data_IF_871392290692
#
_entry.id   IF_871392290692
#
_cell.length_a   1.000
_cell.length_b   1.000
_cell.length_c   1.000
_cell.angle_alpha   90.00
_cell.angle_beta   90.00
_cell.angle_gamma   90.00
#
_symmetry.space_group_name_H-M   'P 1'
#
loop_
_entity.id
_entity.type
_entity.pdbx_description
1 polymer ?
#
# COMPACT_ATOMS: atom_id res chain seq x y z
N UNK A 1 11.07 35.73 59.61
CA UNK A 1 11.08 37.05 60.52
C UNK A 1 9.75 37.46 60.37
N UNK A 2 8.67 37.62 61.50
CA UNK A 2 6.94 38.19 61.75
C UNK A 2 5.93 38.05 60.89
N UNK A 3 4.86 37.76 60.74
CA UNK A 3 3.92 37.52 61.97
C UNK A 3 3.33 38.66 61.50
N UNK A 4 1.99 38.16 61.55
CA UNK A 4 0.96 38.90 62.38
C UNK A 4 -0.77 38.10 61.32
N UNK A 5 -0.93 37.13 61.99
CA UNK A 5 -2.07 37.35 62.98
C UNK A 5 -2.89 37.79 63.42
N UNK A 6 -4.36 37.35 63.11
CA UNK A 6 -5.67 37.34 63.97
C UNK A 6 -6.58 36.29 63.41
N UNK A 7 -7.02 35.97 64.59
CA UNK A 7 -7.69 34.40 65.32
C UNK A 7 -9.09 35.20 64.69
N UNK A 8 -10.20 33.93 64.41
CA UNK A 8 -11.52 33.73 64.84
C UNK A 8 -11.95 32.41 65.21
N UNK A 9 -11.70 32.05 66.26
CA UNK A 9 -12.79 30.68 66.31
C UNK A 9 -14.16 31.38 66.53
N UNK A 10 -15.33 30.34 66.05
CA UNK A 10 -16.55 30.48 66.68
C UNK A 10 -17.36 28.64 66.33
N UNK A 11 -17.39 28.01 66.86
CA UNK A 11 -18.34 26.99 67.09
C UNK A 11 -19.07 26.06 65.68
N UNK A 12 -19.07 24.76 66.41
CA UNK A 12 -19.64 23.88 65.32
C UNK A 12 -21.41 23.86 66.32
N UNK A 13 -21.92 23.60 65.36
CA UNK A 13 -23.37 23.00 66.20
C UNK A 13 -24.29 21.99 64.95
N UNK A 14 -24.01 20.68 65.60
CA UNK A 14 -24.82 19.49 64.97
C UNK A 14 -26.10 20.07 65.14
N UNK A 15 -26.86 20.12 64.35
CA UNK A 15 -28.72 20.04 64.38
C UNK A 15 -28.67 19.03 63.33
N UNK A 16 -29.58 17.62 63.71
CA UNK A 16 -30.06 16.81 62.68
C UNK A 16 -31.85 17.68 62.44
N UNK A 17 -32.00 17.34 61.36
CA UNK A 17 -33.69 17.96 60.87
C UNK A 17 -33.70 16.99 59.53
N UNK A 18 -34.57 16.39 59.95
CA UNK A 18 -35.40 15.75 58.68
C UNK A 18 -36.54 16.36 58.15
N UNK A 19 -35.91 16.86 57.06
CA UNK A 19 -37.05 17.69 55.87
C UNK A 19 -37.49 16.98 54.53
N UNK A 20 -39.07 16.95 53.97
CA UNK A 20 -39.34 16.49 52.72
C UNK A 20 -38.59 16.80 52.22
N UNK A 21 -38.76 16.18 50.87
CA UNK A 21 -39.16 16.75 49.54
C UNK A 21 -40.68 16.83 49.20
N UNK A 22 -40.34 18.22 48.71
CA UNK A 22 -41.24 18.87 47.50
C UNK A 22 -40.67 19.90 46.98
N UNK A 23 -40.32 19.54 45.25
CA UNK A 23 -40.37 20.67 44.93
C UNK A 23 -41.33 20.13 43.58
N UNK A 24 -41.97 21.45 42.69
CA UNK A 24 -42.99 20.91 41.83
C UNK A 24 -42.86 20.71 40.05
N UNK A 25 -43.19 19.57 39.86
CA UNK A 25 -43.14 19.30 38.28
C UNK A 25 -43.53 20.24 37.67
N UNK A 26 -42.56 21.18 36.78
CA UNK A 26 -42.83 21.99 35.92
C UNK A 26 -42.73 21.15 34.58
N UNK A 27 -43.66 20.85 33.54
CA UNK A 27 -43.74 20.17 32.77
C UNK A 27 -42.62 20.67 31.43
N UNK A 28 -42.17 20.31 31.10
CA UNK A 28 -41.31 21.06 29.50
C UNK A 28 -41.77 20.32 28.42
N UNK A 29 -43.09 20.00 27.27
CA UNK A 29 -43.62 19.31 26.78
C UNK A 29 -42.52 19.59 25.76
N UNK A 30 -42.17 18.89 24.36
CA UNK A 30 -41.36 17.79 23.55
C UNK A 30 -40.03 18.46 23.47
N UNK A 31 -39.11 16.97 23.74
CA UNK A 31 -38.02 16.95 22.64
C UNK A 31 -38.15 15.53 22.36
N UNK A 32 -38.42 14.65 21.40
CA UNK A 32 -38.20 13.75 21.06
C UNK A 32 -37.86 12.27 21.89
N UNK A 33 -39.43 11.44 22.07
CA UNK A 33 -39.18 10.14 22.97
C UNK A 33 -38.73 9.30 21.55
N UNK A 34 -37.45 9.24 22.12
CA UNK A 34 -36.36 8.43 20.97
C UNK A 34 -36.74 7.19 22.14
N UNK A 35 -37.13 5.54 21.84
CA UNK A 35 -37.66 4.73 22.65
C UNK A 35 -36.34 3.73 21.94
N UNK A 36 -35.14 4.04 22.66
CA UNK A 36 -34.43 2.76 22.67
C UNK A 36 -34.52 1.54 23.35
N UNK A 37 -35.03 0.52 22.69
CA UNK A 37 -35.09 -0.35 22.63
C UNK A 37 -33.68 -1.40 22.95
N UNK A 38 -33.36 -2.25 24.11
CA UNK A 38 -32.45 -3.39 23.90
C UNK A 38 -33.22 -4.42 23.00
N UNK A 39 -31.75 -4.92 21.88
CA UNK A 39 -32.13 -6.32 21.08
C UNK A 39 -33.34 -7.12 21.17
N UNK A 40 -32.74 -7.73 22.84
CA UNK A 40 -33.31 -9.24 23.32
C UNK A 40 -34.41 -8.57 23.92
N UNK A 41 -35.22 -7.06 24.54
CA UNK A 41 -36.43 -6.62 24.58
C UNK A 41 -37.06 -6.61 23.64
N UNK A 42 -36.80 -6.35 22.40
CA UNK A 42 -37.60 -5.63 21.19
C UNK A 42 -37.96 -7.30 20.80
N UNK A 43 -36.94 -8.41 20.98
CA UNK A 43 -37.59 -10.06 20.15
C UNK A 43 -38.69 -10.14 21.30
N UNK A 44 -38.62 -9.99 22.90
CA UNK A 44 -39.86 -10.28 23.85
C UNK A 44 -41.06 -10.10 22.71
N UNK A 45 -41.09 -8.55 22.49
CA UNK A 45 -42.34 -7.65 22.37
C UNK A 45 -43.13 -8.46 21.43
N UNK A 46 -42.42 -8.68 20.53
CA UNK A 46 -42.79 -9.44 19.21
C UNK A 46 -43.22 -10.74 19.10
N UNK A 47 -43.72 -11.35 20.29
CA UNK A 47 -44.19 -12.74 20.72
C UNK A 47 -44.12 -13.94 19.03
N UNK A 48 -42.76 -14.23 18.64
CA UNK A 48 -42.43 -14.72 17.83
C UNK A 48 -43.29 -15.53 17.45
N UNK A 49 -43.20 -16.48 18.16
CA UNK A 49 -44.33 -18.00 17.68
C UNK A 49 -46.02 -17.78 17.18
N UNK A 50 -46.56 -16.63 16.65
CA UNK A 50 -47.53 -16.46 16.29
C UNK A 50 -47.32 -15.89 14.82
N UNK A 51 -47.99 -16.84 13.46
CA UNK A 51 -47.94 -16.92 12.25
C UNK A 51 -47.94 -15.19 11.52
N UNK A 52 -48.58 -14.79 12.73
CA UNK A 52 -48.50 -13.00 12.19
C UNK A 52 -47.65 -12.19 13.14
N UNK A 53 -47.55 -11.35 12.49
CA UNK A 53 -46.73 -9.90 13.21
C UNK A 53 -47.27 -9.03 13.40
N UNK A 54 -47.79 -8.03 14.92
CA UNK A 54 -48.65 -7.12 14.88
C UNK A 54 -47.37 -5.91 15.65
N UNK A 55 -47.34 -4.94 14.66
CA UNK A 55 -47.04 -3.87 14.96
C UNK A 55 -48.05 -2.28 14.37
N UNK A 56 -47.21 -1.61 15.59
CA UNK A 56 -48.07 0.12 15.45
C UNK A 56 -47.75 0.36 14.42
N UNK A 57 -48.64 1.05 13.68
CA UNK A 57 -48.30 1.80 12.33
C UNK A 57 -46.41 2.63 12.38
N UNK A 58 -46.59 3.67 13.57
CA UNK A 58 -45.46 4.35 13.44
C UNK A 58 -44.14 3.58 13.60
N UNK A 59 -44.14 2.23 14.22
CA UNK A 59 -43.03 1.42 14.41
C UNK A 59 -42.96 0.80 13.01
N UNK A 60 -43.66 0.14 12.15
CA UNK A 60 -43.54 -0.15 11.10
C UNK A 60 -42.94 0.76 10.13
N UNK A 61 -43.47 2.27 9.89
CA UNK A 61 -42.98 3.23 8.63
C UNK A 61 -41.20 3.19 9.46
N UNK A 62 -41.02 3.22 10.70
CA UNK A 62 -39.58 3.72 10.90
C UNK A 62 -38.83 2.53 10.24
N UNK A 63 -39.58 1.27 10.39
CA UNK A 63 -38.42 0.03 9.94
C UNK A 63 -38.84 0.01 8.30
N UNK A 64 -39.44 0.35 7.43
CA UNK A 64 -39.57 0.77 6.48
C UNK A 64 -38.59 1.66 5.87
N UNK A 65 -38.15 3.13 6.63
CA UNK A 65 -37.35 4.07 6.15
C UNK A 65 -35.65 3.43 5.87
N UNK A 66 -35.18 2.02 7.01
CA UNK A 66 -34.37 1.66 7.19
C UNK A 66 -34.15 0.59 6.48
N UNK A 67 -35.29 0.04 5.40
CA UNK A 67 -34.71 -1.11 4.69
C UNK A 67 -34.32 -0.12 3.07
N UNK A 68 -35.00 1.15 3.30
CA UNK A 68 -34.65 1.66 1.99
C UNK A 68 -35.42 0.81 0.66
N UNK A 69 -36.44 0.06 0.99
CA UNK A 69 -37.69 -0.52 0.05
C UNK A 69 -38.31 0.02 -0.76
N UNK A 70 -37.94 0.37 -1.84
CA UNK A 70 -39.76 1.00 -2.32
C UNK A 70 -40.63 0.80 -2.68
N UNK A 71 -41.18 -0.53 -2.33
CA UNK A 71 -42.16 -1.02 -2.80
C UNK A 71 -42.21 -1.58 -0.79
N UNK A 72 -43.11 -1.70 0.19
CA UNK A 72 -43.81 -2.12 1.13
C UNK A 72 -43.90 -3.63 0.73
N UNK A 73 -43.80 -4.23 1.87
CA UNK A 73 -44.18 -5.79 2.08
C UNK A 73 -45.57 -6.03 1.84
N UNK A 74 -46.15 -6.96 1.17
CA UNK A 74 -47.89 -6.71 1.55
C UNK A 74 -48.13 -6.74 3.33
N UNK A 75 -49.07 -6.39 3.58
CA UNK A 75 -49.64 -5.95 4.98
C UNK A 75 -51.12 -5.92 4.82
N UNK A 76 -51.77 -5.75 6.26
CA UNK A 76 -52.90 -5.76 6.73
C UNK A 76 -52.87 -4.54 7.61
N UNK A 77 -53.99 -3.72 7.65
CA UNK A 77 -54.12 -3.00 9.24
C UNK A 77 -55.59 -3.18 9.59
N UNK A 78 -55.26 -3.30 11.43
CA UNK A 78 -56.29 -3.23 11.97
C UNK A 78 -56.09 -2.81 13.27
N UNK A 79 -56.90 -1.57 14.02
CA UNK A 79 -56.95 -0.62 15.12
C UNK A 79 -55.46 -0.14 15.22
N UNK A 80 -55.11 0.25 14.38
CA UNK A 80 -54.41 1.32 13.83
C UNK A 80 -52.41 0.41 14.21
N UNK A 81 -53.18 -0.65 14.03
CA UNK A 81 -51.80 -1.65 14.12
C UNK A 81 -51.78 -2.75 12.64
N UNK A 82 -50.15 -2.60 12.43
CA UNK A 82 -50.20 -3.23 10.90
C UNK A 82 -49.96 -4.81 11.30
N UNK A 83 -50.32 -5.42 10.46
CA UNK A 83 -50.27 -6.84 10.67
C UNK A 83 -49.78 -7.66 9.40
N UNK A 84 -48.16 -7.93 9.54
CA UNK A 84 -47.57 -8.83 8.74
C UNK A 84 -47.23 -10.27 8.89
N UNK A 85 -47.18 -10.84 7.87
CA UNK A 85 -46.76 -12.55 8.03
C UNK A 85 -45.58 -12.28 8.47
N UNK A 86 -45.12 -13.59 9.15
CA UNK A 86 -43.59 -14.15 9.60
C UNK A 86 -42.38 -13.64 8.49
N UNK A 87 -42.88 -14.12 7.08
CA UNK A 87 -42.42 -14.11 5.99
C UNK A 87 -42.13 -12.76 5.29
N UNK A 88 -43.07 -11.94 5.92
CA UNK A 88 -43.11 -10.60 5.27
C UNK A 88 -41.83 -9.47 5.96
N UNK A 89 -42.46 -9.88 7.58
CA UNK A 89 -41.33 -9.20 8.65
C UNK A 89 -39.85 -9.53 8.56
N UNK A 90 -39.87 -11.09 8.27
CA UNK A 90 -38.30 -11.62 7.89
C UNK A 90 -37.58 -11.33 6.74
N UNK A 91 -38.29 -10.86 5.35
CA UNK A 91 -37.75 -9.88 4.25
C UNK A 91 -37.36 -8.34 4.79
N UNK A 92 -38.39 -7.65 5.79
CA UNK A 92 -38.11 -6.33 5.62
C UNK A 92 -36.90 -6.60 7.05
N UNK A 93 -36.53 -7.59 7.68
CA UNK A 93 -35.39 -7.23 8.91
C UNK A 93 -34.37 -8.09 8.24
N UNK A 94 -33.87 -8.42 7.07
CA UNK A 94 -33.08 -9.28 6.15
C UNK A 94 -32.62 -8.15 5.34
N UNK A 95 -33.11 -6.87 5.11
CA UNK A 95 -32.94 -5.89 4.15
C UNK A 95 -32.76 -5.11 5.57
N UNK A 96 -32.78 -5.00 6.40
CA UNK A 96 -32.19 -3.65 7.05
C UNK A 96 -30.95 -3.24 7.41
N UNK A 97 -30.55 -2.01 7.16
CA UNK A 97 -28.87 -1.88 7.58
C UNK A 97 -28.55 -1.21 8.86
N UNK A 98 -27.79 -1.80 9.60
CA UNK A 98 -27.65 -1.09 10.98
C UNK A 98 -27.42 0.77 10.71
N UNK A 99 -27.77 0.99 11.36
CA UNK A 99 -28.35 3.02 11.56
C UNK A 99 -26.56 3.02 11.67
N UNK A 100 -27.20 4.04 10.48
CA UNK A 100 -25.09 4.93 10.38
C UNK A 100 -25.49 5.37 11.68
N UNK A 101 -24.38 5.43 12.94
CA UNK A 101 -24.41 6.22 13.98
C UNK A 101 -23.85 7.58 13.51
N UNK A 102 -24.56 8.36 13.60
CA UNK A 102 -24.69 10.26 13.41
C UNK A 102 -23.61 10.72 13.77
N UNK A 103 -23.43 9.99 14.78
CA UNK A 103 -21.87 10.54 15.57
C UNK A 103 -20.68 9.85 15.50
N UNK A 104 -20.47 8.80 14.67
CA UNK A 104 -19.05 7.86 14.02
C UNK A 104 -18.64 8.89 13.41
N UNK A 105 -17.45 9.27 14.10
CA UNK A 105 -16.21 10.24 13.23
C UNK A 105 -15.39 9.28 12.67
N UNK A 106 -14.70 9.36 11.46
CA UNK A 106 -14.22 8.49 10.38
C UNK A 106 -12.68 8.79 11.48
N UNK A 107 -12.45 7.91 11.47
CA UNK A 107 -10.66 8.12 12.12
C UNK A 107 -9.57 9.19 11.38
N UNK A 108 -10.01 9.30 10.78
CA UNK A 108 -8.96 10.37 9.46
C UNK A 108 -9.72 11.43 8.98
N UNK A 109 -9.20 12.48 8.91
CA UNK A 109 -10.06 13.61 8.15
C UNK A 109 -9.98 13.35 6.50
N UNK A 110 -8.97 12.89 5.92
CA UNK A 110 -8.67 12.73 4.99
C UNK A 110 -7.36 11.38 4.21
N UNK A 111 -7.51 10.60 3.99
CA UNK A 111 -6.49 9.93 3.09
C UNK A 111 -6.02 9.66 1.79
N UNK A 112 -4.63 10.27 1.22
CA UNK A 112 -3.82 9.64 -0.32
C UNK A 112 -3.41 8.17 -0.06
N UNK A 113 -4.85 7.85 -0.71
CA UNK A 113 -4.15 6.18 -0.74
C UNK A 113 -3.42 5.71 -2.07
N UNK A 114 -3.47 6.45 -3.30
CA UNK A 114 -2.48 6.25 -4.42
C UNK A 114 -2.03 7.65 -5.02
N UNK A 115 -0.56 7.26 -5.34
CA UNK A 115 0.08 8.46 -6.46
C UNK A 115 0.42 7.74 -7.68
N UNK A 116 0.68 8.07 -9.15
CA UNK A 116 1.15 8.61 -9.59
C UNK A 116 1.99 9.22 -10.15
N UNK A 117 3.22 8.83 -10.50
CA UNK A 117 4.14 10.06 -11.39
C UNK A 117 4.18 9.71 -12.55
N UNK A 118 4.40 10.05 -13.65
CA UNK A 118 4.53 9.99 -14.42
C UNK A 118 5.73 11.26 -15.18
N UNK A 119 6.78 10.92 -15.36
CA UNK A 119 8.29 11.24 -15.66
C UNK A 119 8.69 12.03 -17.25
N UNK A 120 8.71 12.74 -17.57
CA UNK A 120 9.75 12.83 -18.90
C UNK A 120 10.70 13.92 -18.61
N UNK A 121 12.14 12.82 -18.74
CA UNK A 121 13.55 13.58 -18.94
C UNK A 121 13.72 14.05 -19.92
N UNK A 122 14.23 15.45 -19.45
CA UNK A 122 15.07 16.38 -20.32
C UNK A 122 16.74 16.87 -20.06
N UNK A 123 16.91 17.35 -21.05
CA UNK A 123 18.66 17.50 -20.42
C UNK A 123 19.01 18.50 -18.96
N UNK A 124 18.38 19.36 -18.50
CA UNK A 124 18.13 19.84 -17.42
C UNK A 124 17.13 20.57 -16.35
N UNK A 125 15.72 19.67 -16.95
CA UNK A 125 14.48 19.72 -16.47
C UNK A 125 13.83 18.38 -16.22
N UNK A 126 13.19 17.52 -15.21
CA UNK A 126 12.11 16.63 -15.90
C UNK A 126 10.45 17.09 -15.40
N UNK A 127 9.86 16.70 -16.72
CA UNK A 127 8.32 17.73 -16.02
C UNK A 127 8.08 15.81 -15.77
N UNK A 128 6.97 15.93 -14.67
CA UNK A 128 5.86 15.42 -14.37
C UNK A 128 4.24 15.41 -14.61
N UNK A 129 4.02 14.68 -14.64
CA UNK A 129 2.20 14.51 -14.18
C UNK A 129 2.07 13.96 -12.76
N UNK A 130 1.85 14.21 -12.34
CA UNK A 130 1.30 13.56 -10.62
C UNK A 130 -0.12 13.30 -10.80
N UNK A 131 -0.66 11.94 -10.55
CA UNK A 131 -1.75 11.58 -10.33
C UNK A 131 -2.34 11.16 -8.84
N UNK A 132 -3.25 11.87 -7.90
CA UNK A 132 -3.18 11.69 -6.76
C UNK A 132 -4.92 10.94 -6.23
N UNK A 133 -4.77 9.69 -5.77
CA UNK A 133 -6.29 8.91 -5.07
C UNK A 133 -6.48 9.51 -3.72
N UNK A 134 -7.59 10.81 -3.50
CA UNK A 134 -7.56 10.96 -2.02
C UNK A 134 -8.81 10.95 -1.79
N UNK A 135 -8.99 10.40 -0.38
CA UNK A 135 -10.60 10.17 0.17
C UNK A 135 -10.82 11.29 0.97
N UNK A 136 -12.00 12.05 0.65
CA UNK A 136 -12.20 13.18 1.41
C UNK A 136 -12.99 12.19 2.83
N UNK A 137 -12.82 12.54 4.08
CA UNK A 137 -14.31 11.55 5.03
C UNK A 137 -15.00 12.59 5.89
N UNK A 138 -14.06 13.78 6.35
CA UNK A 138 -14.66 14.84 7.09
C UNK A 138 -15.87 15.55 7.02
N UNK A 139 -17.04 15.53 7.17
CA UNK A 139 -17.96 16.45 6.52
C UNK A 139 -18.25 17.70 6.65
N UNK A 140 -18.56 18.78 5.60
CA UNK A 140 -19.24 19.98 6.71
C UNK A 140 -17.77 20.97 6.81
N UNK A 141 -16.41 20.35 6.35
CA UNK A 141 -14.86 21.29 6.16
C UNK A 141 -14.37 21.63 5.14
N UNK A 142 -13.54 22.39 5.17
CA UNK A 142 -12.45 22.38 4.00
C UNK A 142 -11.36 22.12 4.66
N UNK A 143 -10.78 20.99 3.90
CA UNK A 143 -9.40 20.44 3.76
C UNK A 143 -8.04 20.89 3.28
N UNK A 144 -7.15 21.23 3.86
CA UNK A 144 -5.89 21.04 3.06
C UNK A 144 -4.94 20.46 2.98
N UNK A 145 -4.47 19.54 1.65
CA UNK A 145 -3.87 18.41 1.69
C UNK A 145 -2.75 18.66 0.61
N UNK A 146 -1.76 18.28 1.80
CA UNK A 146 -0.35 18.32 1.26
C UNK A 146 0.03 17.58 -0.07
N UNK A 147 0.18 17.51 -0.94
CA UNK A 147 0.32 16.83 -2.51
C UNK A 147 2.01 17.00 -2.96
N UNK A 148 2.47 18.03 -2.86
CA UNK A 148 3.71 18.29 -3.68
C UNK A 148 4.36 18.71 -2.80
N UNK A 149 5.93 18.70 -2.47
CA UNK A 149 6.38 19.73 -1.84
C UNK A 149 7.04 21.10 -2.37
N UNK A 150 7.08 22.39 -1.73
CA UNK A 150 7.26 23.71 -2.23
C UNK A 150 8.14 23.73 -3.15
N UNK A 151 9.57 23.01 -3.30
CA UNK A 151 11.03 22.71 -3.97
C UNK A 151 10.46 22.65 -5.19
N UNK A 152 9.51 21.96 -5.95
CA UNK A 152 9.27 21.78 -7.07
C UNK A 152 8.52 22.89 -7.88
N UNK A 153 9.00 23.28 -9.18
CA UNK A 153 8.07 24.26 -9.58
C UNK A 153 6.58 23.41 -10.34
N UNK A 154 5.57 24.07 -9.45
CA UNK A 154 3.99 23.77 -10.00
C UNK A 154 3.67 24.57 -11.15
N UNK A 155 3.19 24.11 -12.28
CA UNK A 155 2.83 24.71 -13.46
C UNK A 155 0.97 24.40 -13.30
N UNK A 156 0.35 23.68 -13.32
CA UNK A 156 -1.09 23.10 -13.07
C UNK A 156 -1.38 22.31 -12.00
N UNK A 157 -2.74 22.73 -11.47
CA UNK A 157 -3.11 21.53 -10.55
C UNK A 157 -4.74 21.63 -10.92
N UNK A 158 -5.48 20.36 -10.70
CA UNK A 158 -6.96 19.95 -11.00
C UNK A 158 -7.09 19.62 -10.02
N UNK A 159 -8.23 19.65 -9.44
CA UNK A 159 -9.73 18.54 -8.78
C UNK A 159 -10.49 17.89 -9.52
N UNK A 160 -10.63 16.44 -9.88
CA UNK A 160 -11.87 16.50 -10.63
C UNK A 160 -11.79 17.12 -12.03
N UNK A 161 -10.79 16.99 -12.36
CA UNK A 161 -10.41 17.87 -13.79
C UNK A 161 -10.65 19.51 -14.00
N UNK A 162 -11.57 20.11 -12.45
CA UNK A 162 -11.91 21.28 -12.75
C UNK A 162 -9.87 22.09 -11.84
N UNK A 163 -9.91 23.44 -11.97
CA UNK A 163 -9.19 24.05 -11.35
C UNK A 163 -9.06 24.05 -10.22
N UNK A 164 -7.72 23.65 -9.20
CA UNK A 164 -8.20 23.65 -7.61
C UNK A 164 -7.27 24.50 -7.54
N UNK A 165 -8.32 24.89 -6.04
CA UNK A 165 -7.78 26.11 -5.12
C UNK A 165 -6.59 24.96 -4.50
N UNK A 166 -4.96 26.17 -4.64
CA UNK A 166 -4.14 25.58 -4.27
C UNK A 166 -3.05 26.40 -3.24
N UNK A 167 -2.57 26.61 -2.06
CA UNK A 167 -1.91 26.88 -0.46
C UNK A 167 -0.63 26.86 -0.46
N UNK A 168 0.28 27.65 -0.64
CA UNK A 168 1.94 26.81 -0.46
C UNK A 168 2.18 27.08 1.05
N UNK A 169 2.17 26.41 1.97
CA UNK A 169 2.52 26.47 3.25
C UNK A 169 3.14 25.12 3.95
N UNK A 170 3.91 25.52 5.02
CA UNK A 170 4.44 24.42 5.95
C UNK A 170 5.21 23.48 4.71
N UNK A 171 6.09 23.85 3.50
CA UNK A 171 6.99 23.36 2.59
C UNK A 171 6.30 22.51 1.92
N UNK A 172 4.88 22.47 1.68
CA UNK A 172 4.09 22.00 0.60
C UNK A 172 3.16 22.80 0.06
N UNK A 173 2.53 22.58 -1.09
CA UNK A 173 1.68 22.85 -2.09
C UNK A 173 0.09 22.30 -1.98
N UNK A 174 -0.41 22.55 -1.09
CA UNK A 174 -1.53 21.94 -0.81
C UNK A 174 -3.06 22.17 -1.39
N UNK A 175 -3.85 21.47 -1.75
CA UNK A 175 -4.76 21.39 -2.36
C UNK A 175 -6.31 21.58 -1.16
N UNK A 176 -6.99 22.69 -1.81
CA UNK A 176 -7.79 22.67 -0.48
C UNK A 176 -9.78 22.03 -1.17
N UNK A 177 -10.30 21.08 -0.50
CA UNK A 177 -11.07 20.21 -0.77
C UNK A 177 -11.99 20.76 0.18
N UNK A 178 -13.34 20.69 -0.10
CA UNK A 178 -14.34 20.29 1.08
C UNK A 178 -15.51 19.42 0.57
N UNK A 179 -15.71 18.56 -0.14
CA UNK A 179 -16.48 18.14 -0.68
C UNK A 179 -16.12 16.51 -0.07
N UNK A 180 -17.48 15.49 0.12
CA UNK A 180 -16.84 14.26 0.68
C UNK A 180 -16.50 13.45 -0.29
N UNK A 181 -16.10 12.53 0.27
CA UNK A 181 -15.50 10.79 -0.96
C UNK A 181 -14.36 11.03 -1.38
N UNK A 182 -14.37 10.06 -2.78
CA UNK A 182 -13.14 10.10 -3.81
C UNK A 182 -12.85 11.62 -4.43
N UNK A 183 -11.71 11.87 -4.92
CA UNK A 183 -11.16 12.77 -5.39
C UNK A 183 -9.94 12.35 -6.30
N UNK A 184 -9.65 12.87 -7.60
CA UNK A 184 -8.84 12.59 -8.11
C UNK A 184 -8.06 13.99 -8.73
N UNK A 185 -6.86 14.54 -8.04
CA UNK A 185 -5.83 15.44 -8.25
C UNK A 185 -5.03 15.41 -8.99
N UNK A 186 -4.82 16.12 -10.24
CA UNK A 186 -4.12 15.69 -11.50
C UNK A 186 -3.08 17.15 -11.08
N UNK A 187 -2.00 16.65 -10.57
CA UNK A 187 -0.85 18.32 -10.57
C UNK A 187 0.28 17.88 -12.42
N UNK A 188 0.64 19.40 -12.69
CA UNK A 188 1.66 19.00 -13.85
C UNK A 188 2.85 19.80 -12.70
N UNK A 189 4.15 19.50 -13.10
CA UNK A 189 5.09 20.12 -12.32
C UNK A 189 6.54 19.87 -12.68
N UNK A 190 7.56 20.32 -12.51
CA UNK A 190 9.13 20.41 -13.07
C UNK A 190 10.07 20.25 -11.61
N UNK A 191 10.89 19.54 -12.11
CA UNK A 191 12.24 19.65 -10.97
C UNK A 191 13.30 19.67 -12.17
N UNK A 192 14.04 20.32 -11.81
CA UNK A 192 15.79 20.35 -12.26
C UNK A 192 16.39 19.23 -11.97
N UNK A 193 16.84 18.74 -12.99
CA UNK A 193 17.72 17.37 -13.42
C UNK A 193 19.08 17.58 -14.23
N UNK A 194 19.69 17.12 -14.06
CA UNK A 194 20.72 16.92 -15.22
C UNK A 194 21.23 15.58 -15.51
N UNK A 195 21.05 15.53 -16.98
CA UNK A 195 21.33 13.97 -17.38
C UNK A 195 22.99 13.68 -17.79
N UNK A 196 23.34 15.18 -18.22
CA UNK A 196 24.86 14.65 -19.31
C UNK A 196 25.98 14.56 -18.08
N UNK A 197 25.74 15.37 -17.19
CA UNK A 197 26.79 15.98 -15.62
C UNK A 197 26.28 15.34 -14.42
N UNK A 198 27.50 14.41 -13.99
CA UNK A 198 27.17 13.47 -12.59
C UNK A 198 26.81 14.64 -11.42
N UNK A 199 26.19 14.30 -10.27
CA UNK A 199 25.71 12.97 -10.56
C UNK A 199 24.60 12.28 -11.26
N UNK A 200 24.70 10.79 -11.86
CA UNK A 200 23.45 10.75 -12.83
C UNK A 200 22.37 9.79 -11.34
N UNK A 201 21.55 11.01 -11.09
CA UNK A 201 20.77 10.58 -10.01
C UNK A 201 20.15 11.39 -10.24
N UNK A 202 18.24 11.33 -9.28
CA UNK A 202 17.49 12.34 -9.38
C UNK A 202 16.74 11.49 -8.74
N UNK A 203 16.59 12.58 -7.59
CA UNK A 203 15.41 12.51 -6.45
C UNK A 203 14.19 13.42 -6.35
N UNK A 204 13.02 12.69 -6.36
CA UNK A 204 11.90 13.44 -6.17
C UNK A 204 11.31 12.91 -5.02
N UNK A 205 10.81 13.81 -4.27
CA UNK A 205 10.40 14.00 -3.50
C UNK A 205 9.16 13.80 -3.10
N UNK A 206 8.14 12.71 -2.62
CA UNK A 206 6.80 12.09 -2.94
C UNK A 206 6.15 12.18 -1.37
N UNK A 207 4.66 12.31 -1.46
CA UNK A 207 4.03 11.78 -0.55
C UNK A 207 3.51 10.83 -0.34
N UNK A 208 3.92 10.23 1.28
CA UNK A 208 3.55 8.70 1.37
C UNK A 208 2.33 8.51 1.18
N UNK A 209 2.54 7.28 0.17
CA UNK A 209 1.07 6.24 -0.06
C UNK A 209 1.09 5.18 0.26
N UNK A 210 0.08 4.29 0.34
CA UNK A 210 0.31 2.86 0.78
C UNK A 210 0.75 2.29 -1.53
N UNK A 211 0.01 3.14 -2.10
CA UNK A 211 -0.08 2.28 -4.09
C UNK A 211 0.84 3.65 -4.11
N UNK A 212 1.96 3.53 -4.60
CA UNK A 212 3.46 4.11 -5.39
C UNK A 212 3.89 3.56 -6.83
N UNK A 213 3.29 4.82 -7.73
CA UNK A 213 3.74 3.62 -9.11
C UNK A 213 4.79 4.94 -10.00
N UNK A 214 5.82 5.10 -10.23
CA UNK A 214 6.96 5.37 -11.27
C UNK A 214 6.88 5.71 -12.62
N UNK A 215 6.51 6.13 -13.79
CA UNK A 215 7.13 5.47 -15.09
C UNK A 215 7.66 6.72 -15.30
N UNK A 216 9.05 6.50 -16.30
CA UNK A 216 10.12 7.60 -16.63
C UNK A 216 10.28 7.43 -17.94
N UNK A 217 10.55 8.35 -18.40
CA UNK A 217 10.86 8.76 -20.32
C UNK A 217 12.12 9.18 -20.20
N UNK A 218 13.44 8.09 -20.13
CA UNK A 218 14.50 8.59 -20.18
C UNK A 218 15.22 8.90 -21.85
N UNK A 219 15.79 10.22 -21.87
CA UNK A 219 16.09 10.11 -23.81
C UNK A 219 17.80 10.03 -23.61
N UNK A 220 18.17 8.16 -22.89
CA UNK A 220 19.04 7.85 -22.86
C UNK A 220 18.80 6.09 -23.67
N UNK A 221 20.10 5.67 -24.17
CA UNK A 221 19.81 4.15 -24.70
C UNK A 221 20.95 3.59 -23.99
N UNK A 222 20.65 2.06 -23.78
CA UNK A 222 21.83 1.55 -23.24
C UNK A 222 22.87 2.07 -21.47
N UNK A 223 21.70 2.68 -21.06
CA UNK A 223 21.78 2.50 -19.48
C UNK A 223 21.04 1.42 -18.31
N UNK A 224 21.85 1.32 -17.26
CA UNK A 224 21.51 0.60 -16.22
C UNK A 224 20.48 1.32 -15.36
N UNK A 225 19.43 1.08 -15.29
CA UNK A 225 18.48 2.28 -14.43
C UNK A 225 18.50 1.21 -12.63
N UNK A 226 18.60 2.15 -11.95
CA UNK A 226 18.11 1.31 -10.22
C UNK A 226 17.68 2.56 -9.33
N UNK A 227 16.52 1.76 -9.24
CA UNK A 227 15.07 2.45 -8.06
C UNK A 227 15.57 1.58 -6.52
N UNK A 228 16.39 1.97 -5.88
CA UNK A 228 16.40 0.94 -4.51
C UNK A 228 15.20 1.33 -3.80
N UNK A 229 14.19 1.84 -3.85
CA UNK A 229 13.04 2.13 -3.30
C UNK A 229 11.92 1.02 -4.17
N UNK A 230 12.09 0.35 -5.50
CA UNK A 230 11.22 -0.49 -6.03
C UNK A 230 11.18 -1.50 -5.81
N UNK A 231 9.82 -2.29 -5.48
CA UNK A 231 9.83 -3.66 -5.14
C UNK A 231 9.56 -4.12 -6.59
N UNK A 232 9.13 -4.14 -7.74
CA UNK A 232 8.87 -4.20 -8.87
C UNK A 232 9.26 -2.94 -10.19
N UNK A 233 10.44 -3.36 -10.52
CA UNK A 233 10.68 -2.52 -11.76
C UNK A 233 10.91 -3.38 -13.27
N UNK A 234 10.55 -2.57 -13.99
CA UNK A 234 10.71 -2.72 -15.44
C UNK A 234 11.33 -1.83 -16.00
N UNK A 235 12.05 -2.52 -17.35
CA UNK A 235 12.87 -1.07 -18.27
C UNK A 235 12.83 -1.60 -19.71
N UNK A 236 12.43 -0.90 -20.37
CA UNK A 236 12.51 -1.23 -22.07
C UNK A 236 13.30 0.25 -22.94
N UNK A 237 13.75 -0.31 -23.32
CA UNK A 237 14.54 0.47 -24.79
C UNK A 237 13.49 0.57 -26.01
N UNK A 238 13.23 2.09 -26.19
CA UNK A 238 12.62 1.96 -27.86
C UNK A 238 12.41 3.14 -27.56
N UNK A 239 12.71 3.74 -29.62
CA UNK A 239 13.56 4.97 -30.68
C UNK A 239 14.58 5.53 -29.25
N UNK A 240 15.16 5.15 -29.18
CA UNK A 240 16.68 5.25 -28.10
C UNK A 240 16.14 6.19 -27.18
N UNK A 241 15.25 5.68 -26.28
CA UNK A 241 14.61 5.95 -25.63
C UNK A 241 14.60 5.39 -24.40
N UNK A 242 15.20 5.21 -23.11
CA UNK A 242 15.12 4.30 -21.87
C UNK A 242 13.74 4.50 -21.18
N UNK A 243 12.53 3.68 -21.29
CA UNK A 243 11.63 3.75 -20.51
C UNK A 243 11.35 2.82 -19.15
N UNK A 244 10.99 3.38 -18.01
CA UNK A 244 10.74 2.88 -17.09
C UNK A 244 9.88 2.68 -16.58
N UNK A 245 9.30 1.39 -15.43
CA UNK A 245 8.37 1.44 -14.84
C UNK A 245 8.15 1.06 -13.41
N UNK A 246 7.96 1.40 -12.34
CA UNK A 246 8.47 0.96 -11.26
C UNK A 246 6.83 1.29 -9.85
N UNK A 247 7.05 0.04 -9.47
CA UNK A 247 6.07 0.16 -8.12
C UNK A 247 7.27 0.21 -7.05
N UNK A 248 6.62 1.44 -5.97
CA UNK A 248 7.12 1.84 -4.60
C UNK A 248 6.99 1.92 -3.62
N UNK A 249 7.94 1.43 -2.88
CA UNK A 249 7.84 0.88 -1.60
C UNK A 249 7.25 2.00 -0.25
N UNK A 250 6.48 1.99 0.35
CA UNK A 250 5.55 3.35 0.77
C UNK A 250 6.82 3.96 1.59
N UNK A 251 6.91 5.43 1.06
CA UNK A 251 7.93 5.87 1.75
C UNK A 251 8.04 7.55 0.91
N UNK A 252 9.13 8.91 1.49
CA UNK A 252 9.04 10.15 1.03
C UNK A 252 9.69 10.28 0.20
N UNK A 253 10.68 10.01 -0.68
CA UNK A 253 11.63 9.58 -1.44
C UNK A 253 11.59 8.77 -2.47
N UNK A 254 11.91 9.20 -3.89
CA UNK A 254 12.45 8.09 -4.71
C UNK A 254 13.85 8.39 -5.23
N UNK A 255 14.46 7.86 -5.48
CA UNK A 255 16.74 8.08 -5.73
C UNK A 255 16.02 7.03 -7.27
N UNK A 256 15.92 8.16 -8.41
CA UNK A 256 16.62 7.26 -9.37
C UNK A 256 18.11 7.55 -9.89
N UNK A 257 18.61 6.69 -10.33
CA UNK A 257 20.14 6.46 -10.85
C UNK A 257 20.36 5.44 -11.84
N UNK A 258 21.15 5.91 -12.53
CA UNK A 258 21.69 5.42 -14.26
C UNK A 258 22.99 6.06 -14.37
N UNK A 259 23.44 4.22 -14.96
CA UNK A 259 24.80 4.31 -15.01
C UNK A 259 24.53 4.04 -16.85
N UNK A 260 25.67 3.80 -17.62
CA UNK A 260 25.99 3.61 -18.30
C UNK A 260 26.02 2.11 -18.38
N UNK A 261 25.50 1.23 -19.76
CA UNK A 261 25.64 0.05 -19.46
C UNK A 261 26.66 -0.58 -20.11
N UNK A 262 27.74 -0.91 -19.24
CA UNK A 262 28.77 -1.47 -19.76
C UNK A 262 28.51 -2.43 -20.39
N UNK A 263 29.22 -2.54 -21.67
CA UNK A 263 29.06 -3.38 -23.18
C UNK A 263 29.73 -4.81 -22.16
N UNK A 264 28.65 -6.10 -22.06
CA UNK A 264 29.77 -6.90 -21.57
C UNK A 264 30.82 -7.14 -22.68
N UNK A 265 31.70 -7.15 -22.01
CA UNK A 265 33.35 -7.39 -22.96
C UNK A 265 33.01 -8.73 -23.16
N UNK A 266 33.08 -9.11 -25.26
CA UNK A 266 32.98 -10.27 -25.45
C UNK A 266 33.40 -11.40 -24.69
N UNK A 267 32.68 -12.68 -24.17
CA UNK A 267 33.56 -13.31 -23.25
C UNK A 267 34.85 -13.96 -24.13
N UNK A 268 35.57 -13.17 -23.54
CA UNK A 268 36.87 -13.79 -24.15
C UNK A 268 37.13 -15.56 -24.16
N UNK A 269 37.64 -16.37 -24.96
CA UNK A 269 37.99 -17.54 -25.03
C UNK A 269 38.43 -17.66 -23.68
N UNK A 270 38.16 -19.00 -23.07
CA UNK A 270 38.53 -19.72 -21.54
C UNK A 270 40.28 -19.81 -22.28
N UNK A 271 41.23 -19.43 -21.51
CA UNK A 271 42.69 -19.60 -21.43
C UNK A 271 43.31 -20.79 -20.25
N UNK A 272 42.85 -22.13 -20.98
CA UNK A 272 43.32 -22.92 -19.57
C UNK A 272 44.50 -23.52 -19.84
N UNK A 273 45.26 -23.36 -18.97
CA UNK A 273 47.21 -23.72 -18.47
C UNK A 273 46.34 -25.14 -17.89
N UNK A 274 47.99 -26.09 -18.03
CA UNK A 274 47.32 -27.34 -17.17
C UNK A 274 49.06 -28.06 -16.92
N UNK A 275 49.13 -28.24 -15.64
CA UNK A 275 50.13 -29.27 -15.03
C UNK A 275 50.06 -30.37 -14.87
N UNK A 276 50.40 -31.14 -15.10
CA UNK A 276 50.63 -33.18 -15.20
C UNK A 276 51.47 -33.75 -14.96
N UNK A 277 51.07 -34.28 -12.99
CA UNK A 277 51.78 -35.31 -12.74
C UNK A 277 51.74 -36.72 -12.56
N UNK A 278 52.39 -37.23 -13.36
CA UNK A 278 52.02 -38.69 -13.39
C UNK A 278 53.04 -39.96 -12.55
N UNK A 279 52.24 -40.32 -11.54
CA UNK A 279 53.07 -41.36 -10.76
C UNK A 279 52.47 -42.68 -11.82
N UNK A 280 53.70 -43.80 -12.13
CA UNK A 280 53.98 -44.68 -12.77
C UNK A 280 54.64 -46.17 -11.65
N UNK A 281 53.31 -46.45 -11.37
CA UNK A 281 53.96 -48.17 -10.04
C UNK A 281 53.50 -49.23 -11.29
N UNK A 282 55.02 -50.34 -11.29
CA UNK A 282 55.13 -51.18 -12.00
C UNK A 282 54.92 -52.54 -11.29
N UNK A 283 53.56 -53.17 -10.92
CA UNK A 283 53.70 -54.62 -10.23
C UNK A 283 54.06 -55.76 -11.22
N UNK A 284 53.93 -56.69 -10.85
CA UNK A 284 54.14 -57.93 -11.41
C UNK A 284 53.27 -58.25 -12.51
N UNK A 285 51.89 -58.08 -12.29
CA UNK A 285 50.71 -58.34 -13.50
C UNK A 285 50.36 -57.16 -13.75
N UNK A 286 50.49 -55.86 -13.16
CA UNK A 286 49.91 -54.48 -13.54
C UNK A 286 50.12 -53.83 -13.74
N UNK A 287 50.25 -52.63 -14.47
CA UNK A 287 51.10 -51.08 -14.88
C UNK A 287 49.51 -50.22 -14.59
N UNK A 288 50.06 -49.62 -13.00
CA UNK A 288 49.14 -48.60 -12.05
C UNK A 288 49.83 -47.10 -12.35
N UNK A 289 48.92 -46.24 -13.18
CA UNK A 289 49.24 -44.51 -13.45
C UNK A 289 48.48 -43.86 -12.49
N UNK A 290 48.93 -42.90 -11.66
CA UNK A 290 48.11 -41.82 -10.94
C UNK A 290 48.58 -40.67 -11.62
N UNK A 291 47.57 -39.83 -11.82
CA UNK A 291 47.43 -38.29 -12.67
C UNK A 291 46.96 -37.57 -12.17
N UNK A 292 47.83 -36.39 -11.70
CA UNK A 292 47.51 -35.54 -11.06
C UNK A 292 47.12 -33.99 -12.17
N UNK A 293 45.86 -33.69 -12.10
CA UNK A 293 45.91 -32.81 -13.21
C UNK A 293 45.77 -31.24 -12.64
N UNK A 294 47.02 -30.25 -12.91
CA UNK A 294 46.18 -28.64 -11.64
C UNK A 294 45.74 -28.10 -13.09
N UNK A 295 44.84 -27.40 -13.38
CA UNK A 295 44.02 -26.32 -14.09
C UNK A 295 44.35 -24.77 -13.48
N UNK A 296 44.74 -24.40 -14.13
CA UNK A 296 44.63 -22.60 -14.09
C UNK A 296 43.87 -22.22 -15.15
N UNK A 297 42.63 -21.83 -14.86
CA UNK A 297 41.47 -21.17 -16.25
C UNK A 297 42.18 -19.62 -16.07
N UNK A 298 42.36 -19.03 -16.96
CA UNK A 298 42.08 -17.64 -17.06
C UNK A 298 40.95 -17.35 -18.38
N UNK A 299 40.42 -15.74 -18.03
CA UNK A 299 39.27 -15.27 -18.47
C UNK A 299 37.94 -15.23 -18.57
N UNK A 300 37.94 -16.89 -19.00
CA UNK A 300 36.51 -17.13 -19.26
C UNK A 300 36.10 -18.47 -17.93
N UNK A 301 34.75 -18.68 -17.64
CA UNK A 301 34.73 -20.05 -17.18
C UNK A 301 34.83 -21.48 -18.13
N UNK A 302 35.15 -22.84 -17.48
CA UNK A 302 35.05 -23.80 -17.97
C UNK A 302 33.93 -25.08 -17.77
N UNK A 303 33.29 -25.08 -18.45
CA UNK A 303 32.13 -26.15 -18.23
C UNK A 303 32.68 -27.53 -18.34
N UNK A 304 33.51 -28.03 -18.94
CA UNK A 304 34.05 -29.55 -19.08
C UNK A 304 35.57 -29.01 -19.98
N UNK A 305 35.94 -30.59 -18.97
CA UNK A 305 37.22 -30.55 -19.83
C UNK A 305 37.56 -32.61 -20.13
N UNK A 306 38.36 -32.37 -21.52
CA UNK A 306 38.56 -33.26 -22.31
C UNK A 306 39.67 -33.62 -22.34
N UNK A 307 40.03 -34.83 -21.45
CA UNK A 307 41.19 -35.71 -21.51
C UNK A 307 41.21 -37.08 -22.52
N UNK A 308 42.60 -36.77 -23.38
CA UNK A 308 42.55 -37.94 -24.15
C UNK A 308 43.13 -39.11 -23.19
N UNK A 309 42.51 -40.39 -23.46
CA UNK A 309 43.26 -41.21 -22.52
C UNK A 309 43.45 -42.49 -23.80
N UNK A 310 45.29 -43.26 -23.34
CA UNK A 310 45.53 -44.39 -24.08
C UNK A 310 44.42 -45.35 -24.23
N UNK A 311 44.22 -46.00 -25.51
CA UNK A 311 43.04 -46.94 -25.90
C UNK A 311 43.47 -48.08 -25.20
N UNK A 312 44.66 -48.69 -24.56
CA UNK A 312 44.70 -49.61 -23.72
C UNK A 312 44.79 -49.44 -22.04
N UNK A 313 44.16 -48.56 -21.61
CA UNK A 313 44.14 -48.23 -19.81
C UNK A 313 42.89 -48.29 -19.88
N UNK A 314 42.37 -48.79 -18.50
CA UNK A 314 40.95 -48.76 -18.17
C UNK A 314 41.00 -47.17 -16.80
N UNK A 315 40.41 -46.18 -16.93
CA UNK A 315 39.76 -45.37 -15.95
C UNK A 315 39.14 -46.36 -14.40
N UNK A 316 39.83 -46.05 -13.51
CA UNK A 316 39.32 -46.46 -12.50
C UNK A 316 38.43 -45.34 -11.15
N UNK A 317 39.23 -44.25 -11.23
CA UNK A 317 38.53 -43.41 -10.54
C UNK A 317 38.82 -41.75 -11.19
N UNK A 318 37.86 -41.14 -11.25
CA UNK A 318 38.11 -39.78 -11.58
C UNK A 318 37.74 -38.77 -10.48
N UNK A 319 38.37 -38.31 -9.48
CA UNK A 319 38.08 -37.56 -8.01
C UNK A 319 39.11 -35.91 -8.37
N UNK A 320 38.42 -34.90 -7.94
CA UNK A 320 38.82 -33.39 -7.40
C UNK A 320 37.89 -32.38 -6.75
N UNK A 321 38.28 -31.27 -6.69
CA UNK A 321 37.37 -30.34 -5.93
C UNK A 321 36.19 -29.86 -6.74
N UNK A 322 36.57 -30.12 -8.32
CA UNK A 322 35.81 -29.69 -9.98
C UNK A 322 34.90 -30.91 -10.42
N UNK A 323 35.17 -31.83 -9.84
CA UNK A 323 34.86 -33.04 -10.45
C UNK A 323 32.98 -33.18 -10.04
N UNK A 324 32.10 -32.69 -10.98
CA UNK A 324 30.70 -32.77 -10.44
C UNK A 324 30.39 -34.33 -11.03
N UNK A 325 30.23 -34.61 -12.30
CA UNK A 325 30.00 -35.60 -13.03
C UNK A 325 31.05 -36.30 -14.26
N UNK A 326 31.53 -37.23 -14.51
CA UNK A 326 32.81 -37.62 -15.53
C UNK A 326 31.68 -38.86 -15.89
N UNK A 327 32.31 -39.01 -17.87
CA UNK A 327 32.12 -40.36 -18.57
C UNK A 327 33.04 -40.52 -19.57
N UNK A 328 33.41 -41.48 -19.87
CA UNK A 328 34.06 -42.27 -21.09
C UNK A 328 33.02 -41.64 -22.26
N UNK A 329 33.97 -41.14 -23.22
CA UNK A 329 33.34 -40.62 -24.78
C UNK A 329 34.09 -41.36 -25.73
N UNK A 330 33.85 -42.24 -26.66
CA UNK A 330 34.73 -42.87 -27.54
C UNK A 330 34.32 -41.62 -28.61
N UNK A 331 35.25 -41.43 -29.31
CA UNK A 331 35.10 -40.24 -30.22
C UNK A 331 34.71 -41.53 -31.27
N UNK A 332 33.97 -41.48 -32.47
CA UNK A 332 33.16 -41.88 -33.05
C UNK A 332 33.79 -40.59 -34.40
N UNK A 333 34.41 -41.49 -35.47
CA UNK A 333 35.43 -40.49 -36.41
C UNK A 333 34.12 -40.39 -37.26
#
# INVERSE_FOLDING_TARGET
MNRYFTSSIFIALFVCGLFYNVSPAQESRDKDSQLTIPWDEFKKLLNLEADQIVLPLETFQKLLAQTGAIIPPVYSVSGGNVILSRTEFRKLVDQMKPPADPDARPPFDYLITRAVYSGKMGKQTTTFTGTFTVHVLKKDAYLRIPLLPQNVALEDIRADREKALVVSENGYHQVVLSRTGEHTITASFSQRSELDRGPHRMDLTIQRTPITILSLDMPLKEIDVEIPQAQQMSSTVRDNRTFVSAVIAPGNNISVQWRKKLAVTEKIPAKLYSEVYHLISIDDDALRISSDINYNILHSEVDAVRLAIPANMNVLSVTGDGVGEWSETTRQE
#
